data_IF_050657094301
#
_entry.id   IF_050657094301
#
_cell.length_a   1.000
_cell.length_b   1.000
_cell.length_c   1.000
_cell.angle_alpha   90.00
_cell.angle_beta   90.00
_cell.angle_gamma   90.00
#
_symmetry.space_group_name_H-M   'P 1'
#
loop_
_entity.id
_entity.type
_entity.pdbx_description
1 polymer ?
#
# COMPACT_ATOMS: atom_id res chain seq x y z
N UNK A 1 -15.87 3.90 -9.73
CA UNK A 1 -16.72 2.61 -10.45
C UNK A 1 -16.12 2.20 -12.17
N UNK A 2 -15.38 3.50 -12.56
CA UNK A 2 -15.09 2.61 -13.80
C UNK A 2 -13.82 1.82 -13.87
N UNK A 3 -12.51 1.82 -12.97
CA UNK A 3 -11.78 1.10 -12.37
C UNK A 3 -12.47 -0.67 -12.21
N UNK A 4 -13.37 -0.62 -11.49
CA UNK A 4 -14.39 -2.10 -11.13
C UNK A 4 -15.04 -2.35 -12.22
N UNK A 5 -15.52 -1.73 -13.33
CA UNK A 5 -16.05 -2.40 -14.32
C UNK A 5 -15.08 -2.38 -15.26
N UNK A 6 -13.73 -1.92 -15.44
CA UNK A 6 -12.81 -2.31 -15.91
C UNK A 6 -12.41 -4.04 -15.63
N UNK A 7 -12.25 -3.96 -14.17
CA UNK A 7 -11.67 -5.35 -13.32
C UNK A 7 -12.78 -6.64 -14.08
N UNK A 8 -14.00 -6.24 -13.27
CA UNK A 8 -15.00 -7.02 -13.88
C UNK A 8 -15.09 -7.30 -15.78
N UNK A 9 -14.81 -6.59 -16.32
CA UNK A 9 -15.17 -6.59 -17.46
C UNK A 9 -13.80 -7.81 -17.91
N UNK A 10 -12.43 -7.47 -17.13
CA UNK A 10 -11.25 -8.27 -17.79
C UNK A 10 -12.09 -9.61 -17.39
N UNK A 11 -12.73 -9.93 -16.00
CA UNK A 11 -13.00 -11.37 -15.43
C UNK A 11 -13.60 -11.85 -16.57
N UNK A 12 -14.62 -11.30 -16.48
CA UNK A 12 -15.80 -11.56 -17.71
C UNK A 12 -15.16 -12.32 -19.51
N UNK A 13 -14.05 -11.08 -19.50
CA UNK A 13 -13.57 -11.22 -21.19
C UNK A 13 -12.39 -12.50 -21.05
N UNK A 14 -11.69 -12.81 -20.25
CA UNK A 14 -11.64 -13.81 -19.69
C UNK A 14 -11.92 -15.55 -19.87
N UNK A 15 -13.25 -15.37 -18.98
CA UNK A 15 -13.91 -16.09 -18.94
C UNK A 15 -14.97 -16.24 -19.87
N UNK A 16 -15.08 -15.59 -21.49
CA UNK A 16 -15.37 -15.67 -22.58
C UNK A 16 -14.20 -16.22 -23.30
N UNK A 17 -12.57 -16.18 -23.03
CA UNK A 17 -12.05 -16.21 -24.26
C UNK A 17 -11.19 -17.63 -23.44
N UNK A 18 -11.69 -18.23 -22.54
CA UNK A 18 -11.27 -19.73 -21.93
C UNK A 18 -9.97 -19.29 -21.18
N UNK A 19 -9.81 -18.22 -21.37
CA UNK A 19 -8.17 -18.71 -20.49
C UNK A 19 -8.60 -18.83 -18.94
N UNK A 20 -7.26 -18.99 -18.33
CA UNK A 20 -7.44 -19.90 -17.10
C UNK A 20 -7.62 -18.56 -16.32
N UNK A 21 -8.68 -19.82 -15.40
CA UNK A 21 -9.04 -18.87 -14.23
C UNK A 21 -8.90 -18.55 -12.79
N UNK A 22 -9.44 -17.89 -12.15
CA UNK A 22 -8.87 -18.13 -10.25
C UNK A 22 -8.74 -19.57 -10.26
N UNK A 23 -9.68 -20.24 -9.92
CA UNK A 23 -9.44 -21.58 -9.98
C UNK A 23 -8.19 -22.19 -9.81
N UNK A 24 -8.00 -22.03 -11.60
CA UNK A 24 -6.87 -22.86 -12.22
C UNK A 24 -5.23 -22.12 -10.79
N UNK A 25 -5.68 -20.88 -10.82
CA UNK A 25 -4.41 -20.12 -9.67
C UNK A 25 -4.41 -20.72 -9.04
N UNK A 26 -5.63 -20.80 -8.17
CA UNK A 26 -5.66 -21.30 -6.66
C UNK A 26 -5.23 -23.02 -6.72
N UNK A 27 -5.46 -23.91 -8.01
CA UNK A 27 -4.95 -25.37 -7.69
C UNK A 27 -3.58 -25.09 -8.00
N UNK A 28 -2.79 -24.25 -8.84
CA UNK A 28 -1.45 -24.21 -8.88
C UNK A 28 -0.47 -23.83 -7.69
N UNK A 29 -1.47 -23.19 -6.83
CA UNK A 29 -0.80 -22.63 -5.44
C UNK A 29 -0.80 -23.76 -4.31
N UNK A 30 -2.16 -24.13 -4.32
CA UNK A 30 -2.34 -25.30 -3.51
C UNK A 30 -1.74 -26.73 -3.61
N UNK A 31 -1.46 -26.63 -4.65
CA UNK A 31 -0.66 -27.97 -5.13
C UNK A 31 0.67 -27.82 -5.61
N UNK A 32 1.32 -27.15 -4.74
CA UNK A 32 2.66 -26.34 -5.20
C UNK A 32 3.01 -26.85 -6.60
N UNK A 33 2.69 -25.79 -7.42
CA UNK A 33 2.99 -25.77 -8.71
C UNK A 33 2.54 -26.65 -9.28
N UNK A 34 1.34 -27.59 -9.01
CA UNK A 34 1.01 -28.97 -9.74
C UNK A 34 2.28 -30.01 -9.44
N UNK A 35 2.97 -29.49 -8.44
CA UNK A 35 3.85 -31.00 -8.23
C UNK A 35 3.27 -31.83 -7.19
N UNK A 36 1.81 -31.72 -7.03
CA UNK A 36 1.14 -32.76 -5.89
C UNK A 36 -0.67 -32.74 -6.88
N UNK A 37 -1.30 -34.11 -6.41
CA UNK A 37 -2.76 -34.13 -7.14
C UNK A 37 -3.68 -32.76 -6.53
N UNK A 38 -4.73 -32.44 -7.82
CA UNK A 38 -5.37 -31.56 -7.40
C UNK A 38 -6.46 -31.66 -6.32
N UNK A 39 -6.70 -30.85 -5.69
CA UNK A 39 -7.83 -30.53 -4.49
C UNK A 39 -9.21 -30.14 -4.84
N UNK A 40 -9.40 -31.53 -4.73
CA UNK A 40 -11.28 -31.46 -4.71
C UNK A 40 -12.04 -30.30 -4.14
N UNK A 41 -11.51 -29.47 -3.38
CA UNK A 41 -11.96 -28.00 -2.81
C UNK A 41 -11.12 -27.12 -2.01
N UNK A 42 -10.66 -26.64 -3.65
CA UNK A 42 -9.64 -25.36 -3.17
C UNK A 42 -9.97 -24.43 -2.70
N UNK A 43 -11.08 -24.10 -2.62
CA UNK A 43 -11.90 -22.75 -2.38
C UNK A 43 -11.91 -23.14 -0.61
N UNK A 44 -12.63 -23.97 -0.21
CA UNK A 44 -12.89 -24.20 1.38
C UNK A 44 -11.46 -24.10 1.88
N UNK A 45 -10.33 -24.94 1.41
CA UNK A 45 -9.11 -25.33 1.84
C UNK A 45 -8.18 -23.69 1.92
N UNK A 46 -8.16 -23.03 0.99
CA UNK A 46 -7.31 -21.49 0.91
C UNK A 46 -8.03 -20.42 1.81
N UNK A 47 -9.50 -20.56 1.89
CA UNK A 47 -10.32 -20.05 3.11
C UNK A 47 -9.74 -20.00 4.43
N UNK A 48 -9.74 -21.28 4.87
CA UNK A 48 -9.04 -22.13 5.93
C UNK A 48 -7.61 -21.67 6.24
N UNK A 49 -6.89 -21.44 5.07
CA UNK A 49 -5.43 -21.03 5.54
C UNK A 49 -5.20 -19.50 5.57
N UNK A 50 -6.28 -19.17 4.54
CA UNK A 50 -6.40 -17.26 4.79
C UNK A 50 -7.08 -16.96 6.49
N UNK A 51 -7.40 -18.20 7.06
CA UNK A 51 -8.25 -17.44 8.34
C UNK A 51 -6.89 -18.12 9.53
N UNK A 52 -5.98 -18.85 8.85
CA UNK A 52 -5.34 -19.55 10.32
C UNK A 52 -3.66 -18.54 9.26
N UNK A 53 -3.65 -17.68 8.81
CA UNK A 53 -2.36 -16.72 8.60
C UNK A 53 -3.03 -15.36 9.25
N UNK A 54 -4.06 -14.80 8.96
CA UNK A 54 -4.59 -13.41 9.22
C UNK A 54 -4.01 -13.72 10.81
N UNK A 55 -5.19 -14.78 11.81
CA UNK A 55 -4.89 -14.99 12.98
C UNK A 55 -3.69 -14.96 13.76
N UNK A 56 -3.24 -15.34 12.92
CA UNK A 56 -0.83 -16.01 13.37
C UNK A 56 -0.42 -14.46 12.92
N UNK A 57 -0.92 -13.57 12.14
CA UNK A 57 -0.35 -12.46 11.84
C UNK A 57 -0.45 -11.48 12.48
N UNK A 58 -1.70 -11.15 12.96
CA UNK A 58 -2.04 -10.40 13.45
C UNK A 58 -1.83 -10.51 15.28
N UNK A 59 -1.35 -12.24 15.94
CA UNK A 59 -0.73 -12.20 17.05
C UNK A 59 0.69 -11.72 16.73
N UNK A 60 1.25 -11.59 16.06
CA UNK A 60 2.95 -11.54 15.97
C UNK A 60 2.92 -9.91 16.06
N UNK A 61 2.13 -9.41 15.61
CA UNK A 61 2.08 -7.83 15.19
C UNK A 61 1.39 -7.26 16.61
N UNK A 62 0.57 -8.07 17.23
CA UNK A 62 0.82 -7.55 18.66
C UNK A 62 1.60 -7.58 19.71
N UNK A 63 3.09 -8.10 18.95
CA UNK A 63 4.11 -8.42 19.84
C UNK A 63 5.12 -7.82 19.47
N UNK A 64 5.01 -7.19 17.93
CA UNK A 64 5.74 -6.40 16.82
C UNK A 64 5.21 -5.18 16.53
N UNK A 65 4.22 -4.41 17.19
CA UNK A 65 3.48 -3.67 16.38
C UNK A 65 3.91 -2.40 16.12
N UNK A 66 5.52 -2.12 15.38
CA UNK A 66 5.94 -1.59 15.15
C UNK A 66 5.76 -1.06 13.72
N UNK A 67 5.38 -2.17 12.95
CA UNK A 67 5.09 -2.06 11.66
C UNK A 67 3.83 -1.80 11.54
N UNK A 68 2.56 -2.22 12.03
CA UNK A 68 1.21 -1.59 12.41
C UNK A 68 1.02 -0.06 13.07
N UNK A 69 1.73 0.55 13.57
CA UNK A 69 2.33 1.62 14.10
C UNK A 69 2.55 3.00 12.61
N UNK A 70 3.63 1.86 12.17
CA UNK A 70 4.14 2.41 10.77
C UNK A 70 3.32 2.96 9.85
N UNK A 71 2.46 1.85 9.76
CA UNK A 71 1.71 1.72 8.88
C UNK A 71 0.24 3.25 8.94
N UNK A 72 -0.48 2.70 9.83
CA UNK A 72 -1.23 3.74 10.37
C UNK A 72 -0.95 5.06 10.54
N UNK A 73 0.48 5.73 10.92
CA UNK A 73 1.62 6.99 10.82
C UNK A 73 1.04 7.19 9.45
N UNK A 74 1.87 6.54 8.45
CA UNK A 74 1.89 6.52 6.86
C UNK A 74 0.63 7.02 6.44
N UNK A 75 -0.03 6.06 6.53
CA UNK A 75 -1.78 6.54 6.11
C UNK A 75 -2.14 7.48 6.69
N UNK A 76 -1.99 7.77 8.00
CA UNK A 76 -2.51 8.98 8.45
C UNK A 76 -2.05 10.61 7.61
N UNK A 77 -0.41 10.55 7.53
CA UNK A 77 0.16 11.83 7.18
C UNK A 77 -0.65 11.73 5.48
N UNK A 78 -0.35 10.45 4.74
CA UNK A 78 -0.69 10.30 3.30
C UNK A 78 -1.84 11.06 3.06
N UNK A 79 -3.21 10.54 4.02
CA UNK A 79 -4.83 11.19 3.59
C UNK A 79 -4.66 12.73 4.15
N UNK A 80 -4.03 12.75 5.62
CA UNK A 80 -4.06 14.13 5.87
C UNK A 80 -3.47 15.33 4.91
N UNK A 81 -2.51 15.40 4.22
CA UNK A 81 -1.83 16.37 3.75
C UNK A 81 -1.22 15.82 1.71
N UNK A 82 -0.98 14.69 1.73
CA UNK A 82 -1.50 14.10 0.19
C UNK A 82 -2.08 14.49 -0.63
N UNK A 83 -3.38 14.94 -0.23
CA UNK A 83 -4.47 15.03 -1.35
C UNK A 83 -4.93 14.01 -1.55
N UNK A 84 -5.40 13.87 -3.36
CA UNK A 84 -5.61 13.23 -4.16
C UNK A 84 -4.77 11.63 -4.04
N UNK A 85 -3.25 12.29 -4.55
CA UNK A 85 -2.48 11.40 -4.12
C UNK A 85 -1.97 10.05 -2.85
N UNK A 86 -1.93 10.93 -1.78
CA UNK A 86 -2.39 10.02 -0.75
C UNK A 86 -3.47 8.87 -0.88
N UNK A 87 -4.24 9.11 -1.80
CA UNK A 87 -5.69 8.49 -1.35
C UNK A 87 -4.82 7.11 -2.52
N UNK A 88 -4.26 7.20 -3.59
CA UNK A 88 -3.40 6.40 -4.51
C UNK A 88 -2.77 5.30 -3.81
N UNK A 89 -1.87 6.49 -2.88
CA UNK A 89 -0.71 5.68 -2.11
C UNK A 89 -1.09 4.64 -1.04
N UNK A 90 -2.16 5.39 -0.50
CA UNK A 90 -2.76 4.19 0.45
C UNK A 90 -3.44 2.99 -0.77
N UNK A 91 -3.86 3.28 -1.62
CA UNK A 91 -4.91 1.85 -2.47
C UNK A 91 -3.36 1.26 -2.74
N UNK A 92 -1.96 1.84 -3.14
CA UNK A 92 -1.05 0.81 -3.64
C UNK A 92 0.13 0.44 -2.79
N UNK A 93 -0.60 0.73 -1.42
CA UNK A 93 0.37 0.00 -0.27
C UNK A 93 -0.93 -1.03 0.29
N UNK A 94 -2.41 -0.60 -0.42
CA UNK A 94 -3.10 -1.85 -0.13
C UNK A 94 -3.16 -3.32 -1.14
N UNK A 95 -2.36 -2.93 -2.12
CA UNK A 95 -2.34 -3.68 -2.65
C UNK A 95 -1.24 -4.92 -2.53
N UNK A 96 -0.30 -4.21 -1.76
CA UNK A 96 1.00 -5.42 -0.97
C UNK A 96 -0.06 -6.13 0.18
N UNK A 97 -0.87 -5.43 0.71
CA UNK A 97 -1.55 -6.76 1.33
C UNK A 97 -2.71 -7.48 0.78
N UNK A 98 -2.62 -7.58 -0.30
CA UNK A 98 -3.70 -8.29 -1.26
C UNK A 98 -2.68 -9.40 -2.08
N UNK A 99 -1.40 -8.65 -2.15
CA UNK A 99 -0.52 -9.55 -2.82
C UNK A 99 -0.32 -11.03 -1.29
N UNK A 100 -0.29 -10.53 -0.58
CA UNK A 100 -0.06 -11.68 0.97
C UNK A 100 -0.96 -12.34 0.77
N UNK A 101 -2.00 -11.86 1.03
CA UNK A 101 -3.39 -12.54 0.92
C UNK A 101 -3.38 -13.82 -0.40
N UNK A 102 -2.92 -13.55 -1.63
CA UNK A 102 -2.70 -14.31 -2.34
C UNK A 102 -1.91 -16.00 -2.04
N UNK A 103 -0.88 -15.65 -0.88
CA UNK A 103 -0.27 -16.86 -0.67
C UNK A 103 -0.36 -16.32 0.88
N UNK A 104 -0.83 -16.95 1.45
CA UNK A 104 -1.06 -17.33 2.76
C UNK A 104 -0.43 -17.98 3.64
N UNK A 105 1.00 -17.87 3.93
CA UNK A 105 2.96 -18.30 4.29
C UNK A 105 2.99 -17.33 5.08
N UNK A 106 2.80 -18.14 6.57
CA UNK A 106 3.56 -17.24 7.59
C UNK A 106 5.25 -17.38 8.07
N UNK A 107 5.53 -18.60 7.11
CA UNK A 107 6.70 -18.98 7.13
C UNK A 107 7.71 -18.41 5.90
N UNK A 108 7.49 -19.00 5.02
CA UNK A 108 8.13 -18.95 3.31
C UNK A 108 7.28 -17.04 3.28
N UNK A 109 8.31 -16.27 2.99
CA UNK A 109 8.59 -14.90 2.45
C UNK A 109 7.41 -14.13 3.36
N UNK A 110 7.15 -14.03 4.18
CA UNK A 110 6.43 -13.38 5.27
C UNK A 110 6.10 -11.91 5.36
N UNK A 111 7.17 -11.54 4.89
CA UNK A 111 7.97 -10.06 4.82
C UNK A 111 8.05 -9.32 3.55
N UNK A 112 8.76 -10.06 2.59
CA UNK A 112 8.82 -9.54 1.04
C UNK A 112 7.85 -9.39 0.00
N UNK A 113 6.39 -10.43 0.36
CA UNK A 113 5.11 -9.93 -0.52
C UNK A 113 3.94 -8.68 -0.42
N UNK A 114 4.61 -8.40 1.07
CA UNK A 114 3.93 -7.14 1.81
C UNK A 114 4.67 -5.65 1.54
N UNK A 115 5.81 -5.82 0.85
CA UNK A 115 6.96 -4.47 0.68
C UNK A 115 5.94 -3.33 0.12
N UNK A 116 5.10 -3.73 -0.89
CA UNK A 116 4.62 -2.37 -1.36
C UNK A 116 3.87 -1.72 -0.29
N UNK A 117 3.35 -2.14 1.09
CA UNK A 117 3.04 -1.41 2.26
C UNK A 117 3.66 -0.47 2.91
N UNK A 118 5.03 -0.79 2.77
CA UNK A 118 6.36 -0.13 3.35
C UNK A 118 6.07 1.50 2.21
N UNK A 119 5.45 1.67 1.10
CA UNK A 119 5.33 3.21 0.83
C UNK A 119 4.58 3.69 1.34
N UNK A 120 3.76 3.36 2.70
CA UNK A 120 2.97 4.18 3.38
C UNK A 120 3.93 4.69 4.50
N UNK A 121 4.56 3.97 5.16
CA UNK A 121 5.74 4.99 5.76
C UNK A 121 6.39 4.95 5.74
N UNK A 122 7.00 5.27 4.27
CA UNK A 122 8.49 5.53 3.38
C UNK A 122 7.58 7.13 3.21
N UNK A 123 6.57 7.29 2.63
CA UNK A 123 6.69 8.80 2.16
C UNK A 123 5.62 9.36 3.10
N UNK A 124 4.57 8.57 3.45
CA UNK A 124 3.67 9.06 4.45
C UNK A 124 3.85 9.92 6.16
N UNK A 125 4.68 9.28 6.60
CA UNK A 125 5.57 9.04 7.99
C UNK A 125 6.31 10.42 7.67
N UNK A 126 7.07 10.83 6.54
CA UNK A 126 7.80 11.93 6.48
C UNK A 126 7.07 13.29 6.28
N UNK A 127 5.19 12.79 5.70
CA UNK A 127 4.32 13.88 5.28
C UNK A 127 3.99 14.87 6.64
N UNK A 128 3.94 13.56 7.13
CA UNK A 128 2.73 13.70 9.18
C UNK A 128 3.85 14.95 9.27
N UNK A 129 5.35 14.67 9.78
CA UNK A 129 6.40 14.88 10.94
C UNK A 129 6.71 16.27 9.85
N UNK A 130 6.03 16.67 8.86
CA UNK A 130 6.73 17.89 8.13
C UNK A 130 6.64 19.32 8.81
N UNK A 131 5.43 18.86 9.49
CA UNK A 131 5.26 20.94 10.46
C UNK A 131 5.82 20.48 11.68
N UNK A 132 6.42 19.65 11.82
CA UNK A 132 7.03 19.18 12.96
C UNK A 132 8.54 19.85 13.01
N UNK A 133 9.13 19.70 11.26
CA UNK A 133 10.26 19.64 11.13
C UNK A 133 10.33 21.46 10.78
N UNK A 134 9.35 21.73 10.03
CA UNK A 134 9.54 22.89 9.75
C UNK A 134 8.93 24.41 10.56
N UNK A 135 8.27 23.69 11.43
CA UNK A 135 7.67 24.78 12.90
C UNK A 135 8.95 24.65 13.85
N UNK A 136 9.46 23.47 13.94
CA UNK A 136 11.30 23.76 15.12
C UNK A 136 11.95 24.32 14.03
N UNK A 137 11.90 24.92 13.10
CA UNK A 137 13.18 25.34 11.77
C UNK A 137 12.92 27.14 12.25
N UNK A 138 11.50 27.94 12.38
CA UNK A 138 11.31 29.21 12.87
C UNK A 138 11.65 29.46 13.90
N UNK A 139 13.13 28.48 14.54
CA UNK A 139 13.73 29.35 15.91
C UNK A 139 15.09 29.73 15.38
N UNK A 140 15.55 29.39 14.34
CA UNK A 140 16.75 30.19 13.97
C UNK A 140 17.10 29.19 12.30
N UNK A 141 16.73 30.36 11.58
CA UNK A 141 17.40 29.71 10.58
C UNK A 141 16.29 30.60 8.80
N UNK A 142 15.50 31.06 8.98
CA UNK A 142 14.82 32.01 7.88
C UNK A 142 15.62 32.61 6.87
N UNK A 143 16.68 32.41 6.28
CA UNK A 143 17.91 33.43 5.38
C UNK A 143 16.32 34.10 4.79
N UNK A 144 16.84 35.63 5.04
CA UNK A 144 15.63 36.15 4.84
C UNK A 144 15.65 36.45 3.08
N UNK A 145 14.60 35.60 2.13
CA UNK A 145 14.47 35.79 0.87
C UNK A 145 14.77 37.54 0.67
N UNK A 146 15.53 37.93 -0.44
CA UNK A 146 15.78 39.41 -0.58
C UNK A 146 14.47 40.13 -0.98
N UNK A 147 14.12 40.67 -0.25
CA UNK A 147 12.37 41.21 -0.08
C UNK A 147 12.86 42.00 -2.59
N UNK A 148 11.98 41.51 -2.59
CA UNK A 148 12.15 41.99 -4.23
C UNK A 148 12.22 43.39 -4.20
N UNK A 149 12.68 44.70 -3.69
CA UNK A 149 13.06 46.07 -3.74
C UNK A 149 13.35 46.57 -4.81
N UNK A 150 13.02 45.79 -6.46
CA UNK A 150 13.16 46.77 -7.56
C UNK A 150 11.62 46.89 -8.14
N UNK A 151 10.70 46.70 -7.69
CA UNK A 151 9.35 47.72 -8.60
C UNK A 151 9.27 48.70 -7.89
N UNK A 152 10.12 49.75 -7.24
CA UNK A 152 9.88 50.88 -6.60
C UNK A 152 10.93 51.98 -7.60
N UNK A 153 11.72 51.44 -8.32
CA UNK A 153 12.77 52.46 -8.93
C UNK A 153 12.39 52.36 -10.40
N UNK A 154 11.55 51.78 -10.84
CA UNK A 154 11.07 52.27 -12.03
C UNK A 154 9.70 53.59 -12.03
N UNK A 155 8.92 53.63 -11.12
CA UNK A 155 8.21 54.12 -11.03
C UNK A 155 8.53 55.93 -10.47
N UNK A 156 10.08 55.82 -10.11
CA UNK A 156 10.60 57.29 -9.83
C UNK A 156 11.15 57.75 -10.74
N UNK A 157 10.99 57.16 -11.75
CA UNK A 157 12.44 57.95 -12.99
C UNK A 157 10.78 57.94 -14.56
N UNK A 158 9.99 58.16 -13.70
CA UNK A 158 8.41 58.19 -15.43
C UNK A 158 7.57 59.77 -15.16
#
# INVERSE_FOLDING_TARGET
AVGLAGAVGTLLLARLLHYPSEADSLQDLLTDHFNRPDREHPWPEFWQLQGNFWVEWLRRQAWQPLFVAALAAGAWGALRRGGAVGGFLVAAAFTGLLTQAGHPDINIWGERLIVLAWLLPVVGVPLLLEPVVRGNGDGDGRVPLPVRRERNRAEAVG
#
